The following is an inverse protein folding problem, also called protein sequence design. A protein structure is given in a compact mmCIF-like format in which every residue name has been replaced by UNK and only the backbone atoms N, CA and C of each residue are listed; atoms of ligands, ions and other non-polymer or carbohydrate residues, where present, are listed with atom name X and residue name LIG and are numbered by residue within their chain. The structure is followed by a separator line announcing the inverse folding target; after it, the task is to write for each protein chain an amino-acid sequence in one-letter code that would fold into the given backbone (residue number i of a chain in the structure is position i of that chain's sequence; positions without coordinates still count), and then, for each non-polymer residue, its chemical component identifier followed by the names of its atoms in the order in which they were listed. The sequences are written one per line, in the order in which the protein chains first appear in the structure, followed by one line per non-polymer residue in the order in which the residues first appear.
data_IF_940980609416
#
_entry.id   IF_940980609416
#
_cell.length_a   1.000
_cell.length_b   1.000
_cell.length_c   1.000
_cell.angle_alpha   90.00
_cell.angle_beta   90.00
_cell.angle_gamma   90.00
#
_symmetry.space_group_name_H-M   'P 1'
#
loop_
_entity.id
_entity.type
_entity.pdbx_description
1 polymer ?
#
# COMPACT_ATOMS: atom_id res chain seq x y z
N UNK A 1 -2.76 25.45 4.26
CA UNK A 1 -2.95 24.49 5.03
C UNK A 1 -3.57 23.66 4.56
N UNK A 2 -4.57 23.60 4.01
CA UNK A 2 -5.77 22.49 3.69
C UNK A 2 -4.93 20.73 3.49
N UNK A 3 -3.54 21.89 2.04
CA UNK A 3 -3.16 20.73 1.22
C UNK A 3 -1.99 19.79 2.20
N UNK A 4 -1.46 20.21 3.25
CA UNK A 4 -0.68 19.87 4.24
C UNK A 4 -1.28 18.98 5.20
N UNK A 5 -2.35 19.46 5.74
CA UNK A 5 -3.34 18.23 6.39
C UNK A 5 -3.86 17.19 5.80
N UNK A 6 -4.34 17.35 5.00
CA UNK A 6 -4.57 16.26 4.24
C UNK A 6 -3.46 15.17 4.18
N UNK A 7 -2.86 15.76 4.06
CA UNK A 7 -1.27 14.55 3.54
C UNK A 7 -1.07 14.25 4.89
N UNK A 8 -0.63 14.54 5.64
CA UNK A 8 -0.46 13.90 6.78
C UNK A 8 -1.16 12.97 7.85
N UNK A 9 -2.49 13.36 7.57
CA UNK A 9 -3.86 12.67 7.63
C UNK A 9 -3.90 11.34 6.90
N UNK A 10 -3.63 11.64 5.45
CA UNK A 10 -3.57 10.02 4.81
C UNK A 10 -1.88 9.44 5.37
N UNK A 11 -1.40 9.78 5.43
CA UNK A 11 0.02 9.24 6.30
C UNK A 11 -0.14 8.41 7.74
N UNK A 12 -1.15 9.68 8.13
CA UNK A 12 -0.76 8.91 9.79
C UNK A 12 -2.03 7.65 9.43
N UNK A 13 -3.03 8.01 9.34
CA UNK A 13 -4.26 6.89 8.86
C UNK A 13 -4.04 5.71 8.23
N UNK A 14 -3.23 5.68 7.41
CA UNK A 14 -2.46 4.61 6.28
C UNK A 14 -1.24 3.97 7.35
N UNK A 15 -0.62 4.33 8.37
CA UNK A 15 0.28 3.86 9.27
C UNK A 15 -0.47 3.19 10.64
N UNK A 16 -1.17 3.90 10.79
CA UNK A 16 -2.11 3.72 12.28
C UNK A 16 -3.33 2.15 11.61
N UNK A 17 -3.54 2.15 10.61
CA UNK A 17 -4.57 0.86 9.80
C UNK A 17 -3.33 -0.15 9.74
N UNK A 18 -2.34 -0.14 9.48
CA UNK A 18 -1.12 -0.99 9.22
C UNK A 18 -1.03 -1.50 10.87
N UNK A 19 -0.70 -0.91 11.26
CA UNK A 19 0.18 -1.39 13.11
C UNK A 19 -1.59 -1.59 13.84
N UNK A 20 -2.61 -1.72 13.33
CA UNK A 20 -3.92 -2.18 13.88
C UNK A 20 -3.99 -3.49 13.71
N UNK A 21 -4.03 -3.35 12.03
CA UNK A 21 -4.02 -4.56 11.53
C UNK A 21 -2.70 -6.05 12.03
N UNK A 22 -1.66 -5.24 12.55
CA UNK A 22 -1.06 -6.61 12.78
C UNK A 22 -1.01 -7.25 14.24
N UNK A 23 -2.06 -6.42 15.38
CA UNK A 23 -3.24 -7.09 15.86
C UNK A 23 -4.22 -8.04 15.72
N UNK A 24 -4.31 -8.66 14.35
CA UNK A 24 -5.48 -9.21 13.51
C UNK A 24 -4.35 -10.46 12.82
N UNK A 25 -3.04 -9.40 12.08
CA UNK A 25 -2.87 -10.38 10.87
C UNK A 25 -1.38 -11.00 11.69
N UNK A 26 -0.63 -11.91 11.90
CA UNK A 26 1.10 -12.40 12.10
C UNK A 26 1.54 -12.11 10.96
N UNK A 27 2.42 -11.33 11.18
CA UNK A 27 3.62 -11.24 9.45
C UNK A 27 4.32 -12.05 9.68
N UNK A 28 4.75 -12.92 8.99
CA UNK A 28 5.58 -14.40 8.89
C UNK A 28 6.12 -14.11 7.09
N UNK A 29 6.48 -15.35 6.65
CA UNK A 29 7.47 -15.46 5.36
C UNK A 29 5.83 -16.27 4.76
N UNK A 30 6.45 -15.99 3.25
CA UNK A 30 5.61 -16.94 2.05
C UNK A 30 5.69 -18.11 2.96
N UNK A 31 4.62 -19.08 2.39
CA UNK A 31 3.19 -18.78 2.11
C UNK A 31 2.03 -18.85 3.24
N UNK A 32 2.52 -18.20 4.31
CA UNK A 32 1.88 -18.46 5.64
C UNK A 32 0.38 -17.52 5.58
N UNK A 33 0.38 -16.74 4.62
CA UNK A 33 -0.22 -15.25 4.67
C UNK A 33 -0.74 -15.03 3.28
N UNK A 34 -2.40 -15.78 3.53
CA UNK A 34 -2.92 -15.83 1.98
C UNK A 34 -4.00 -15.02 1.97
N UNK A 35 -5.42 -15.20 1.33
CA UNK A 35 -6.41 -14.20 1.14
C UNK A 35 -7.03 -14.11 2.19
N UNK A 36 -7.47 -14.21 3.05
CA UNK A 36 -7.65 -13.95 4.37
C UNK A 36 -7.53 -12.82 4.83
N UNK A 37 -5.79 -13.29 5.11
CA UNK A 37 -5.06 -11.62 5.80
C UNK A 37 -5.21 -10.67 4.97
N UNK A 38 -4.92 -10.63 3.94
CA UNK A 38 -4.85 -9.79 2.51
C UNK A 38 -6.52 -9.03 2.65
N UNK A 39 -7.34 -9.77 3.25
CA UNK A 39 -8.87 -9.49 2.93
C UNK A 39 -8.73 -8.12 4.16
N UNK A 40 -8.55 -9.00 5.24
CA UNK A 40 -8.37 -8.38 6.74
C UNK A 40 -7.68 -7.13 6.95
N UNK A 41 -6.21 -7.17 6.48
CA UNK A 41 -5.55 -6.02 5.93
C UNK A 41 -5.99 -5.06 5.00
N UNK A 42 -6.50 -5.42 4.04
CA UNK A 42 -7.01 -4.60 2.52
C UNK A 42 -8.35 -4.32 3.50
N UNK A 43 -8.88 -4.79 4.32
CA UNK A 43 -10.87 -3.93 5.00
C UNK A 43 -9.56 -2.62 5.91
N UNK A 44 -9.09 -2.77 7.07
CA UNK A 44 -8.68 -2.04 7.64
C UNK A 44 -7.65 -0.69 7.26
N UNK A 45 -7.04 -1.01 6.16
CA UNK A 45 -6.31 -0.21 4.95
C UNK A 45 -7.26 0.81 4.51
N UNK A 46 -8.32 0.40 3.86
CA UNK A 46 -9.38 0.83 3.25
C UNK A 46 -10.36 1.74 3.90
N UNK A 47 -10.71 0.92 4.90
CA UNK A 47 -11.23 1.55 5.94
C UNK A 47 -10.62 3.46 6.68
N UNK A 48 -9.59 2.97 6.75
CA UNK A 48 -8.79 4.37 7.15
C UNK A 48 -8.67 5.22 6.43
N UNK A 49 -8.16 4.68 5.52
CA UNK A 49 -8.14 5.83 3.88
C UNK A 49 -9.63 6.34 3.66
N UNK A 50 -10.09 5.46 3.55
CA UNK A 50 -11.88 5.89 3.39
C UNK A 50 -12.33 6.83 4.35
N UNK A 51 -12.12 7.11 5.43
CA UNK A 51 -11.83 8.33 6.28
C UNK A 51 -11.73 9.55 5.88
N UNK A 52 -10.65 9.47 5.61
CA UNK A 52 -9.70 10.60 4.95
C UNK A 52 -10.62 11.10 3.57
N UNK A 53 -10.97 10.11 2.67
CA UNK A 53 -11.06 10.58 1.40
C UNK A 53 -12.29 11.22 1.82
N UNK A 54 -13.72 10.63 2.27
CA UNK A 54 -14.84 11.13 2.74
C UNK A 54 -14.90 12.57 2.54
N UNK A 55 -14.08 13.78 2.93
CA UNK A 55 -14.23 14.56 2.70
C UNK A 55 -13.96 15.29 1.74
N UNK A 56 -13.70 14.17 0.39
CA UNK A 56 -13.16 14.96 -1.05
C UNK A 56 -13.87 14.54 -2.10
N UNK A 57 -14.38 13.08 -1.96
CA UNK A 57 -14.79 12.33 -2.82
C UNK A 57 -16.53 11.69 -2.36
N UNK A 58 -17.27 11.75 -3.38
CA UNK A 58 -18.57 11.03 -3.28
C UNK A 58 -17.85 9.70 -2.55
N UNK A 59 -18.97 9.13 -2.05
CA UNK A 59 -18.95 7.23 -2.25
C UNK A 59 -17.29 6.82 -1.99
N UNK A 60 -16.62 7.28 -1.18
CA UNK A 60 -15.65 6.96 -0.91
C UNK A 60 -15.51 5.63 -0.41
N UNK A 61 -16.60 5.12 0.66
CA UNK A 61 -16.60 3.82 1.04
C UNK A 61 -16.91 2.61 -0.26
N UNK A 62 -16.61 3.48 -1.39
CA UNK A 62 -16.34 2.15 -2.72
C UNK A 62 -14.48 2.18 -2.31
N UNK A 63 -14.02 2.71 -2.14
CA UNK A 63 -12.67 2.50 -1.93
C UNK A 63 -12.05 1.44 -0.86
N UNK A 64 -12.93 1.21 0.24
CA UNK A 64 -13.26 -0.32 1.05
C UNK A 64 -13.13 -1.05 0.19
N UNK A 65 -13.73 -1.08 -0.52
CA UNK A 65 -14.27 -2.67 -1.50
C UNK A 65 -13.20 -2.77 -2.82
N UNK A 66 -12.93 -1.58 -2.91
CA UNK A 66 -11.33 -1.79 -4.03
C UNK A 66 -10.27 -2.43 -3.11
N UNK A 67 -9.80 -2.04 -2.06
CA UNK A 67 -8.71 -2.45 -1.26
C UNK A 67 -8.75 -4.30 -0.79
N UNK A 68 -10.08 -4.11 -0.37
CA UNK A 68 -10.57 -5.71 0.22
C UNK A 68 -10.35 -6.31 -1.12
N UNK A 69 -11.26 -6.19 -2.52
CA UNK A 69 -11.21 -7.58 -3.78
C UNK A 69 -9.79 -7.02 -3.87
N UNK A 70 -9.02 -6.27 -3.79
CA UNK A 70 -7.63 -6.07 -4.17
C UNK A 70 -6.29 -6.91 -3.49
N UNK A 71 -6.50 -7.31 -2.25
CA UNK A 71 -5.74 -8.06 -1.42
C UNK A 71 -5.94 -9.13 -1.41
N UNK A 72 -7.70 -9.09 -1.30
CA UNK A 72 -8.23 -10.63 -1.88
C UNK A 72 -7.62 -11.51 -2.79
N UNK A 73 -7.89 -10.59 -3.86
CA UNK A 73 -7.00 -11.36 -5.10
C UNK A 73 -5.98 -11.55 -4.80
N UNK A 74 -4.74 -10.65 -4.24
CA UNK A 74 -3.42 -10.24 -4.67
C UNK A 74 -3.10 -11.26 -3.37
N UNK A 75 -3.75 -11.74 -1.93
CA UNK A 75 -3.86 -12.85 -1.34
C UNK A 75 -4.12 -14.34 -1.68
N UNK A 76 -4.89 -14.83 -2.77
CA UNK A 76 -5.12 -15.67 -3.56
C UNK A 76 -4.41 -16.21 -4.43
N UNK A 77 -3.18 -15.17 -4.74
CA UNK A 77 -2.44 -15.30 -6.43
C UNK A 77 -1.05 -15.74 -5.83
N UNK A 78 -0.40 -16.32 -6.10
CA UNK A 78 1.44 -16.38 -6.00
C UNK A 78 2.09 -15.45 -5.09
N UNK A 79 1.59 -13.87 -5.22
CA UNK A 79 2.21 -13.00 -4.43
C UNK A 79 2.04 -13.47 -3.30
N UNK A 80 0.90 -14.00 -2.71
CA UNK A 80 0.58 -13.81 -1.11
C UNK A 80 0.24 -12.24 -0.89
N UNK A 81 -0.39 -12.13 0.56
CA UNK A 81 -0.53 -10.74 0.78
C UNK A 81 0.03 -10.31 1.17
N UNK A 82 1.68 -9.35 0.14
CA UNK A 82 2.67 -9.11 0.23
C UNK A 82 2.84 -7.92 1.09
N UNK A 83 2.09 -7.28 1.41
CA UNK A 83 2.51 -6.10 2.31
C UNK A 83 2.12 -6.47 3.28
N UNK A 84 2.20 -7.44 4.19
CA UNK A 84 2.45 -8.30 5.53
C UNK A 84 3.85 -9.32 5.05
N UNK A 85 4.14 -9.62 4.54
CA UNK A 85 4.70 -10.88 4.26
C UNK A 85 6.60 -10.24 3.73
N UNK A 86 7.68 -10.83 4.41
CA UNK A 86 8.72 -11.15 4.62
C UNK A 86 9.49 -12.03 3.12
N UNK A 87 10.58 -11.47 2.61
CA UNK A 87 10.68 -12.25 1.50
C UNK A 87 11.98 -13.45 2.24
N UNK A 88 11.99 -14.41 1.88
CA UNK A 88 12.36 -16.03 2.50
C UNK A 88 14.31 -15.76 2.49
N UNK A 89 14.67 -14.82 1.28
CA UNK A 89 15.57 -14.67 0.86
C UNK A 89 16.45 -13.80 1.60
N UNK A 90 17.98 -13.94 2.36
CA UNK A 90 18.53 -12.66 3.09
C UNK A 90 19.22 -12.30 1.66
N UNK A 91 19.76 -12.57 0.38
CA UNK A 91 20.38 -11.44 -0.13
C UNK A 91 19.60 -10.15 -0.59
N UNK A 92 20.42 -9.44 -0.11
CA UNK A 92 19.14 -8.00 0.03
C UNK A 92 19.15 -7.11 -1.96
N UNK A 93 20.06 -8.02 -2.66
CA UNK A 93 20.18 -7.46 -4.31
C UNK A 93 18.54 -8.29 -4.59
N UNK A 94 17.99 -9.26 -4.28
CA UNK A 94 17.34 -10.22 -4.38
C UNK A 94 16.39 -9.80 -4.13
N UNK A 95 16.33 -9.10 -3.01
CA UNK A 95 14.78 -8.34 -2.06
C UNK A 95 15.05 -7.07 -2.93
N UNK A 96 15.78 -6.30 -3.02
CA UNK A 96 15.40 -5.88 -4.06
C UNK A 96 14.54 -5.40 -5.01
N UNK A 97 15.40 -6.33 -5.83
CA UNK A 97 14.98 -6.56 -7.76
C UNK A 97 13.47 -7.50 -7.66
N UNK A 98 13.31 -8.31 -6.50
CA UNK A 98 11.86 -8.55 -6.57
C UNK A 98 11.11 -7.40 -5.41
N UNK A 99 11.04 -6.95 -4.68
CA UNK A 99 10.27 -5.98 -4.58
C UNK A 99 10.20 -4.89 -5.31
N UNK A 100 10.73 -4.09 -6.19
CA UNK A 100 10.70 -3.62 -7.17
C UNK A 100 9.45 -4.23 -7.97
N UNK A 101 9.95 -5.40 -8.19
CA UNK A 101 8.71 -6.58 -9.87
C UNK A 101 7.43 -6.77 -9.16
N UNK A 102 7.15 -7.22 -7.29
CA UNK A 102 6.60 -7.73 -6.77
C UNK A 102 5.91 -6.24 -6.74
N UNK A 103 6.14 -5.24 -6.16
CA UNK A 103 5.66 -3.62 -6.44
C UNK A 103 4.84 -3.36 -7.07
N UNK A 104 5.66 -3.55 -8.67
CA UNK A 104 4.87 -2.99 -9.51
C UNK A 104 3.62 -4.00 -9.80
N UNK A 105 3.62 -5.64 -9.84
CA UNK A 105 2.43 -5.95 -10.12
C UNK A 105 1.57 -5.45 -8.92
N UNK A 106 1.91 -5.50 -7.65
CA UNK A 106 0.48 -4.81 -6.50
C UNK A 106 -0.02 -3.60 -6.80
N UNK A 107 0.63 -3.04 -7.35
CA UNK A 107 0.63 -1.42 -7.30
C UNK A 107 0.03 -1.03 -8.76
N UNK A 108 -0.36 -1.91 -9.51
CA UNK A 108 -0.94 -2.46 -10.82
C UNK A 108 -2.33 -2.82 -10.63
N UNK A 109 -2.29 -3.65 -9.77
CA UNK A 109 -3.88 -4.24 -9.40
C UNK A 109 -4.36 -3.64 -8.32
N UNK A 110 -3.87 -2.77 -7.33
CA UNK A 110 -4.36 -1.99 -6.68
C UNK A 110 -4.14 -0.53 -7.56
N UNK A 111 -3.94 -0.41 -8.09
CA UNK A 111 -4.36 1.04 -8.90
C UNK A 111 -5.53 1.03 -9.70
N UNK A 112 -5.50 0.01 -10.52
CA UNK A 112 -6.96 -0.32 -11.29
C UNK A 112 -8.14 -0.51 -10.18
N UNK A 113 -8.31 -1.64 -9.48
CA UNK A 113 -9.04 -1.28 -8.77
C UNK A 113 -9.81 0.19 -8.13
N UNK A 114 -8.66 0.95 -7.24
CA UNK A 114 -8.85 2.29 -7.19
C UNK A 114 -8.84 3.43 -8.39
N UNK A 115 -8.50 3.17 -9.37
CA UNK A 115 -8.93 3.83 -10.50
C UNK A 115 -10.49 3.56 -11.00
N UNK A 116 -10.60 2.73 -10.62
CA UNK A 116 -12.80 2.30 -11.19
C UNK A 116 -13.48 3.67 -9.84
N UNK A 117 -12.70 3.62 -8.68
CA UNK A 117 -13.32 4.62 -7.77
C UNK A 117 -13.35 5.99 -8.52
N UNK A 118 -12.43 6.18 -8.69
CA UNK A 118 -11.84 8.10 -9.06
C UNK A 118 -12.64 7.88 -10.88
N UNK A 119 -12.85 7.46 -11.40
CA UNK A 119 -12.49 7.41 -13.03
C UNK A 119 -14.04 8.49 -13.02
N UNK A 120 -14.76 8.50 -12.40
CA UNK A 120 -16.10 8.93 -12.75
C UNK A 120 -16.16 10.49 -11.43
N UNK A 121 -15.04 10.60 -11.27
CA UNK A 121 -15.02 12.15 -10.16
C UNK A 121 -13.94 12.67 -10.30
N UNK A 122 -13.17 12.49 -11.10
CA UNK A 122 -11.31 12.92 -11.04
C UNK A 122 -11.06 12.69 -12.22
N UNK A 123 -10.48 14.14 -13.48
CA UNK A 123 -9.99 14.05 -14.85
C UNK A 123 -9.04 13.33 -14.38
N UNK A 124 -8.19 12.46 -15.74
CA UNK A 124 -6.91 12.19 -15.67
C UNK A 124 -6.49 10.86 -14.77
N UNK A 125 -7.64 10.41 -14.24
CA UNK A 125 -8.01 9.70 -13.13
C UNK A 125 -6.88 7.96 -13.76
N UNK A 126 -6.81 7.97 -14.34
CA UNK A 126 -5.56 6.89 -15.36
C UNK A 126 -4.47 6.84 -14.59
N UNK A 127 -3.67 8.21 -14.44
CA UNK A 127 -3.05 8.51 -13.85
C UNK A 127 -2.71 7.85 -12.03
N UNK A 128 -3.52 7.36 -11.72
CA UNK A 128 -3.51 7.11 -10.29
C UNK A 128 -2.56 5.46 -10.75
N UNK A 129 -3.26 4.64 -11.71
CA UNK A 129 -2.74 3.22 -11.60
C UNK A 129 -0.89 3.30 -12.36
N UNK A 130 -0.47 4.17 -12.84
CA UNK A 130 1.08 4.66 -13.01
C UNK A 130 1.42 5.21 -10.94
N UNK A 131 0.69 6.31 -10.50
CA UNK A 131 1.44 6.47 -9.51
C UNK A 131 1.25 5.58 -8.47
N UNK A 132 0.38 4.81 -8.31
CA UNK A 132 0.21 3.43 -7.37
C UNK A 132 1.33 2.38 -7.55
N UNK A 133 1.49 2.13 -8.75
CA UNK A 133 2.08 1.16 -9.55
C UNK A 133 4.19 1.80 -8.68
N UNK A 134 4.55 2.66 -9.02
CA UNK A 134 5.42 3.61 -8.60
C UNK A 134 5.76 3.38 -7.11
N UNK A 135 4.16 4.10 -6.40
CA UNK A 135 4.64 3.75 -5.21
C UNK A 135 4.77 2.65 -4.34
N UNK A 136 4.36 1.78 -4.90
CA UNK A 136 4.65 0.22 -4.31
C UNK A 136 5.90 -0.38 -4.36
N UNK A 137 6.02 -0.34 -5.74
CA UNK A 137 7.65 -0.53 -6.26
C UNK A 137 8.66 -0.03 -5.69
N UNK A 138 8.72 1.50 -5.41
CA UNK A 138 9.78 1.95 -4.51
C UNK A 138 9.64 1.56 -2.71
N UNK A 139 8.52 1.54 -2.52
CA UNK A 139 8.10 1.02 -1.41
C UNK A 139 8.64 -0.10 -0.50
N UNK A 140 8.01 -1.08 -1.27
CA UNK A 140 8.43 -2.61 -1.17
C UNK A 140 10.45 -2.80 -1.38
N UNK A 141 10.53 -2.31 -2.66
CA UNK A 141 12.09 -2.30 -2.59
C UNK A 141 12.53 -1.70 -1.65
N UNK A 142 12.55 -0.39 -1.13
CA UNK A 142 13.19 0.09 0.47
C UNK A 142 12.64 -0.90 1.37
N UNK A 143 11.42 -1.10 1.91
CA UNK A 143 11.08 -1.65 2.88
C UNK A 143 11.73 -3.25 3.39
N UNK A 144 12.02 -4.00 2.03
CA UNK A 144 12.48 -5.30 2.38
C UNK A 144 13.91 -5.42 2.42
N UNK A 145 14.64 -4.35 1.60
CA UNK A 145 15.72 -4.16 2.01
C UNK A 145 16.36 -3.40 3.30
N UNK A 146 15.64 -2.34 3.80
CA UNK A 146 15.54 -2.07 5.37
C UNK A 146 15.31 -3.34 6.37
N UNK A 147 14.71 -4.30 6.00
CA UNK A 147 13.99 -5.27 6.76
C UNK A 147 14.78 -6.10 6.87
N UNK A 148 15.66 -6.47 5.36
CA UNK A 148 16.53 -8.00 5.55
C UNK A 148 17.49 -7.53 5.81
N UNK A 149 18.58 -5.97 5.76
CA UNK A 149 19.13 -5.75 6.87
C UNK A 149 19.38 -5.54 8.03
N UNK A 150 18.31 -5.04 8.70
CA UNK A 150 18.42 -5.18 10.13
C UNK A 150 17.88 -6.89 10.56
N UNK A 151 17.22 -7.63 9.77
CA UNK A 151 16.93 -8.80 9.93
C UNK A 151 18.87 -9.43 10.31
N UNK A 152 19.70 -9.51 8.80
CA UNK A 152 20.64 -10.14 9.02
C UNK A 152 21.68 -9.48 10.29
N UNK A 153 21.93 -7.89 10.86
CA UNK A 153 22.49 -7.46 11.54
C UNK A 153 21.67 -8.04 13.03
N UNK A 154 20.44 -8.06 13.21
CA UNK A 154 19.77 -8.12 14.86
C UNK A 154 19.83 -9.51 15.22
N UNK A 155 19.62 -10.67 13.99
CA UNK A 155 19.03 -12.17 14.04
C UNK A 155 18.07 -12.39 14.43
N UNK A 156 16.96 -11.04 14.46
CA UNK A 156 15.52 -11.04 15.13
C UNK A 156 14.23 -11.01 13.81
N UNK A 157 13.57 -11.71 13.52
CA UNK A 157 12.31 -11.04 12.53
C UNK A 157 11.83 -10.11 12.93
N UNK A 158 11.83 -9.28 14.03
CA UNK A 158 11.56 -8.40 14.41
C UNK A 158 12.02 -6.85 12.93
N UNK A 159 13.14 -7.27 12.92
CA UNK A 159 13.77 -6.74 11.60
C UNK A 159 13.06 -6.44 10.55
N UNK A 160 11.75 -7.45 9.87
CA UNK A 160 11.25 -7.69 9.03
C UNK A 160 9.80 -6.72 8.90
N UNK A 161 9.43 -6.71 9.78
CA UNK A 161 8.38 -6.22 10.83
C UNK A 161 8.71 -4.69 10.66
N UNK A 162 9.88 -3.83 10.89
CA UNK A 162 10.30 -2.32 10.60
C UNK A 162 10.10 -2.30 9.12
N UNK A 163 10.78 -3.32 8.54
CA UNK A 163 10.98 -3.38 6.96
C UNK A 163 9.53 -3.26 6.58
N UNK A 164 8.49 -3.65 6.92
CA UNK A 164 6.94 -3.39 6.40
C UNK A 164 6.35 -2.09 6.99
N UNK A 165 6.64 -1.77 7.73
CA UNK A 165 6.71 -0.66 8.35
C UNK A 165 7.33 0.31 7.17
N UNK A 166 8.21 0.52 6.88
CA UNK A 166 9.30 0.93 5.99
C UNK A 166 8.15 1.37 4.88
N UNK A 167 7.71 0.15 4.33
CA UNK A 167 6.78 -0.38 3.19
C UNK A 167 6.21 0.77 3.14
N UNK A 168 4.73 0.60 4.17
CA UNK A 168 3.85 1.54 4.73
C UNK A 168 4.08 2.66 4.71
N UNK A 169 4.92 3.15 5.39
CA UNK A 169 5.62 4.68 5.68
C UNK A 169 5.39 5.37 4.32
N UNK A 170 6.57 4.42 3.57
CA UNK A 170 7.12 4.97 1.70
C UNK A 170 5.71 5.25 1.14
N UNK A 171 5.23 4.17 1.23
CA UNK A 171 3.81 4.14 -0.04
C UNK A 171 3.05 4.97 0.34
N UNK A 172 2.49 5.23 1.45
CA UNK A 172 1.51 6.28 2.37
C UNK A 172 1.75 7.42 2.06
N UNK A 173 3.28 7.73 2.34
CA UNK A 173 3.78 9.52 1.61
C UNK A 173 4.09 10.01 0.23
N UNK A 174 4.09 8.76 -0.48
CA UNK A 174 3.92 8.91 -2.15
C UNK A 174 2.92 8.66 -2.54
N UNK A 175 1.58 8.36 -1.75
CA UNK A 175 0.72 7.84 -2.44
C UNK A 175 -0.58 9.22 -1.95
N UNK A 176 -0.20 9.63 -1.19
CA UNK A 176 -0.61 10.98 -0.45
C UNK A 176 -0.39 12.23 -1.18
N UNK A 177 0.94 11.77 -1.75
CA UNK A 177 1.77 13.26 -2.84
C UNK A 177 0.97 13.49 -3.77
N UNK A 178 0.92 11.64 -4.52
CA UNK A 178 0.50 11.44 -5.85
C UNK A 178 -1.15 12.17 -6.00
N UNK A 179 -1.96 11.33 -4.88
CA UNK A 179 -3.91 11.69 -4.58
C UNK A 179 -3.75 13.56 -4.49
N UNK A 180 -2.85 14.64 -3.42
CA UNK A 180 -3.08 15.51 -4.22
C UNK A 180 -2.63 16.18 -5.54
N UNK A 181 -2.07 15.77 -6.12
CA UNK A 181 -1.56 15.76 -7.59
C UNK A 181 -2.85 16.11 -8.38
N UNK A 182 -3.35 14.90 -8.17
CA UNK A 182 -4.31 13.72 -9.15
C UNK A 182 -5.80 14.84 -8.68
N UNK A 183 -5.76 15.15 -7.54
CA UNK A 183 -7.26 16.31 -7.30
C UNK A 183 -7.08 18.03 -7.58
N UNK A 184 -5.36 18.36 -7.76
CA UNK A 184 -5.20 19.82 -8.28
C UNK A 184 -5.70 19.72 -9.93
N UNK A 185 -5.24 18.49 -10.14
CA UNK A 185 -5.60 18.67 -11.58
C UNK A 185 -6.57 18.79 -12.07
N UNK A 186 -7.47 18.14 -11.23
CA UNK A 186 -8.80 18.42 -11.71
C UNK A 186 -9.67 19.10 -11.62
N UNK A 187 -8.79 20.36 -10.97
CA UNK A 187 -9.88 21.53 -10.51
C UNK A 187 -9.42 22.43 -11.69
N UNK A 188 -8.54 22.53 -12.69
CA UNK A 188 -7.70 23.03 -14.23
C UNK A 188 -8.32 22.29 -14.99
N UNK A 189 -9.34 21.77 -15.79
CA UNK A 189 -9.59 21.14 -16.75
C UNK A 189 -9.19 21.99 -18.26
N UNK A 190 -8.02 21.83 -18.74
CA UNK A 190 -8.15 21.98 -19.86
C UNK A 190 -8.52 22.02 -20.73
#
# INVERSE_FOLDING_TARGET
MIRSSFWWQWVLVTLASFLVSLLLIEIGERPDIGTLQGVIGGSLIGLGQSLVLWQRISKAWWWVLANIISWGLIGSSSLGAIGWIAPRTDQINLRLVYGVVDGLQIGVVLGVAQWLVFRKQISKAWRWILASSWCWSIGLACGWSVGGFLHQLTRLFLGEVFGLAVVWLAVSIMTGAALISLLQCSKHPH
#
